data_IF_253749281517
#
_entry.id   IF_253749281517
#
_cell.length_a   1.000
_cell.length_b   1.000
_cell.length_c   1.000
_cell.angle_alpha   90.00
_cell.angle_beta   90.00
_cell.angle_gamma   90.00
#
_symmetry.space_group_name_H-M   'P 1'
#
loop_
_entity.id
_entity.type
_entity.pdbx_description
1 polymer ?
#
# COMPACT_ATOMS: atom_id res chain seq x y z
N UNK A 1 6.06 52.43 -10.25
CA UNK A 1 6.16 51.24 -11.12
C UNK A 1 6.70 49.72 -10.31
N UNK A 2 6.25 48.81 -10.19
CA UNK A 2 5.17 48.15 -9.51
C UNK A 2 5.80 47.21 -8.64
N UNK A 3 5.02 46.73 -6.99
CA UNK A 3 5.16 45.62 -6.47
C UNK A 3 6.04 45.39 -5.48
N UNK A 4 6.36 45.40 -4.45
CA UNK A 4 7.69 44.91 -3.34
C UNK A 4 7.04 43.43 -2.91
N UNK A 5 6.25 42.99 -3.61
CA UNK A 5 6.00 41.48 -3.08
C UNK A 5 5.82 40.76 -4.16
N UNK A 6 6.77 40.49 -4.61
CA UNK A 6 7.03 39.58 -5.80
C UNK A 6 8.00 38.17 -5.55
N UNK A 7 7.77 37.06 -5.23
CA UNK A 7 8.67 35.53 -5.24
C UNK A 7 9.03 35.06 -6.63
N UNK A 8 10.53 35.01 -6.75
CA UNK A 8 10.48 34.45 -8.00
C UNK A 8 10.38 33.23 -7.98
N UNK A 9 9.90 31.90 -8.95
CA UNK A 9 9.54 30.58 -8.84
C UNK A 9 10.27 30.28 -10.27
N UNK A 10 11.32 29.18 -10.05
CA UNK A 10 12.83 28.75 -10.24
C UNK A 10 11.72 28.05 -11.61
N UNK A 11 11.06 26.96 -11.39
CA UNK A 11 9.99 25.80 -12.27
C UNK A 11 9.13 26.48 -13.24
N UNK A 12 9.58 28.03 -12.89
CA UNK A 12 7.84 28.93 -13.99
C UNK A 12 8.42 29.97 -14.94
N UNK A 13 9.55 30.83 -14.52
CA UNK A 13 10.20 31.77 -15.44
C UNK A 13 9.45 32.91 -15.72
N UNK A 14 8.63 32.83 -14.37
CA UNK A 14 7.74 34.36 -14.49
C UNK A 14 7.54 34.35 -12.92
N UNK A 15 7.25 36.15 -12.56
CA UNK A 15 6.90 36.67 -11.30
C UNK A 15 5.72 35.89 -10.87
N UNK A 16 5.37 36.05 -9.55
CA UNK A 16 3.53 35.89 -9.07
C UNK A 16 3.72 36.83 -7.66
N UNK A 17 3.02 37.83 -7.83
CA UNK A 17 1.71 38.28 -6.46
C UNK A 17 1.69 37.17 -5.38
N UNK A 18 2.14 37.67 -3.89
CA UNK A 18 1.36 36.72 -2.96
C UNK A 18 -0.35 36.70 -2.71
N UNK A 19 -1.01 37.07 -3.46
CA UNK A 19 -2.45 37.06 -3.62
C UNK A 19 -2.38 35.99 -4.45
N UNK A 20 -2.37 35.60 -5.60
CA UNK A 20 -2.02 34.86 -6.65
C UNK A 20 -1.72 33.55 -6.40
N UNK A 21 -0.87 33.44 -5.50
CA UNK A 21 -0.61 32.32 -4.77
C UNK A 21 -1.35 31.72 -3.89
N UNK A 22 -2.11 32.89 -3.21
CA UNK A 22 -3.03 32.37 -1.98
C UNK A 22 -4.03 31.55 -2.88
N UNK A 23 -4.98 32.69 -3.72
CA UNK A 23 -5.79 31.74 -4.83
C UNK A 23 -6.00 30.60 -5.46
N UNK A 24 -4.70 30.25 -5.61
CA UNK A 24 -4.58 28.85 -7.03
C UNK A 24 -3.62 28.16 -6.15
N UNK A 25 -3.30 27.45 -4.79
CA UNK A 25 -3.10 26.34 -3.80
C UNK A 25 -2.05 25.33 -4.96
N UNK A 26 -1.19 25.78 -5.09
CA UNK A 26 0.12 24.84 -5.71
C UNK A 26 1.36 25.29 -5.45
N UNK A 27 1.72 25.00 -3.79
CA UNK A 27 2.92 24.96 -3.18
C UNK A 27 3.17 23.77 -2.54
N UNK A 28 3.55 22.61 -3.57
CA UNK A 28 4.61 21.94 -2.86
C UNK A 28 5.96 22.33 -1.76
N UNK A 29 5.86 22.21 -0.41
CA UNK A 29 6.63 22.54 0.34
C UNK A 29 7.99 21.35 0.48
N UNK A 30 9.21 21.71 -0.52
CA UNK A 30 10.04 21.34 -0.60
C UNK A 30 11.05 22.68 -0.14
N UNK A 31 11.27 23.05 1.26
CA UNK A 31 12.69 23.77 1.61
C UNK A 31 12.56 25.22 1.49
N UNK A 32 12.72 26.00 2.57
CA UNK A 32 13.48 27.48 2.92
C UNK A 32 12.89 28.54 2.79
N UNK A 33 12.88 29.33 3.08
CA UNK A 33 12.36 30.72 3.09
C UNK A 33 13.82 31.75 2.38
N UNK A 34 13.31 31.92 1.39
CA UNK A 34 14.18 33.38 1.24
C UNK A 34 13.83 34.83 1.40
N UNK A 35 14.31 35.57 2.03
CA UNK A 35 14.17 37.02 2.08
C UNK A 35 15.29 37.75 1.61
N UNK A 36 15.08 38.81 0.98
CA UNK A 36 16.26 39.91 0.32
C UNK A 36 15.99 41.30 1.91
N UNK A 37 17.07 41.09 1.95
CA UNK A 37 17.25 42.68 2.80
C UNK A 37 18.01 43.66 2.24
N UNK A 38 17.55 45.01 1.84
CA UNK A 38 18.55 45.96 1.63
C UNK A 38 19.54 46.55 2.67
N UNK A 39 21.00 46.24 2.80
CA UNK A 39 21.85 46.88 3.51
C UNK A 39 23.10 47.45 2.86
N UNK A 40 23.15 48.68 3.68
CA UNK A 40 24.19 49.38 2.61
C UNK A 40 24.79 49.07 1.01
N UNK A 41 23.86 49.68 0.35
CA UNK A 41 24.07 49.37 -1.02
C UNK A 41 24.29 48.37 -1.83
N UNK A 42 24.08 47.35 -1.10
CA UNK A 42 23.59 46.28 -2.42
C UNK A 42 22.66 45.18 -1.52
N UNK A 43 22.06 44.29 -2.62
CA UNK A 43 21.09 43.58 -2.09
C UNK A 43 22.08 41.76 -2.21
N UNK A 44 21.85 41.91 -0.60
CA UNK A 44 22.01 40.26 0.20
C UNK A 44 20.91 39.33 -0.12
N UNK A 45 21.19 38.07 -0.67
CA UNK A 45 19.90 37.16 -0.41
C UNK A 45 20.51 36.64 1.26
N UNK A 46 19.33 36.59 1.67
CA UNK A 46 19.52 35.77 3.00
C UNK A 46 18.57 34.79 3.24
N UNK A 47 19.54 33.45 3.54
CA UNK A 47 18.27 32.12 4.05
C UNK A 47 18.32 32.02 4.97
N UNK A 48 16.97 32.00 5.43
CA UNK A 48 16.45 31.52 6.87
C UNK A 48 16.13 30.30 6.54
N UNK A 49 16.57 29.20 7.40
CA UNK A 49 16.34 28.21 7.88
C UNK A 49 14.46 28.20 8.82
N UNK A 50 13.42 27.51 8.35
CA UNK A 50 12.57 27.55 9.20
C UNK A 50 12.37 27.05 10.34
N UNK A 51 13.22 26.15 10.75
CA UNK A 51 13.81 25.69 12.14
C UNK A 51 14.40 26.92 12.79
N UNK A 52 14.78 27.54 12.35
CA UNK A 52 15.19 28.69 13.43
C UNK A 52 13.77 30.17 14.09
N UNK A 53 12.68 29.76 13.16
CA UNK A 53 11.27 30.27 13.87
C UNK A 53 10.47 29.87 15.06
N UNK A 54 10.65 30.75 16.10
CA UNK A 54 10.02 30.34 16.98
C UNK A 54 8.50 29.96 16.87
N UNK A 55 7.65 29.52 17.67
CA UNK A 55 6.17 28.75 17.28
C UNK A 55 5.04 29.99 17.21
N UNK A 56 5.62 31.15 17.71
CA UNK A 56 4.51 32.10 17.57
C UNK A 56 4.85 33.36 16.20
N UNK A 57 6.13 33.00 15.63
CA UNK A 57 6.42 33.30 14.60
C UNK A 57 5.76 33.16 12.84
N UNK A 58 5.78 31.31 13.25
CA UNK A 58 5.13 30.25 12.52
C UNK A 58 3.42 30.55 12.50
N UNK A 59 2.81 30.73 13.67
CA UNK A 59 1.50 30.85 13.81
C UNK A 59 0.89 32.03 13.50
N UNK A 60 1.99 33.31 13.08
CA UNK A 60 1.95 34.27 12.72
C UNK A 60 1.77 34.41 11.30
N UNK A 61 2.51 34.03 10.88
CA UNK A 61 2.71 33.41 9.16
C UNK A 61 1.46 32.49 8.53
N UNK A 62 1.06 31.54 9.36
CA UNK A 62 -0.31 31.26 9.13
C UNK A 62 -1.29 31.48 8.80
N UNK A 63 -1.87 32.70 9.80
CA UNK A 63 -2.80 33.78 9.68
C UNK A 63 -2.41 34.50 8.21
N UNK A 64 -1.42 34.52 7.45
CA UNK A 64 -1.49 35.62 6.02
C UNK A 64 -0.80 36.56 6.66
N UNK A 65 -0.23 36.97 7.33
CA UNK A 65 0.47 38.39 8.00
C UNK A 65 2.14 38.29 7.96
N UNK A 66 2.91 39.27 7.23
CA UNK A 66 4.07 39.48 7.14
C UNK A 66 5.28 38.79 8.22
N UNK A 67 5.99 38.40 8.13
CA UNK A 67 7.05 38.30 9.23
C UNK A 67 7.61 39.41 9.73
N UNK A 68 8.01 40.40 8.71
CA UNK A 68 8.59 41.81 8.87
C UNK A 68 7.40 42.90 9.93
N UNK A 69 6.40 42.40 9.74
CA UNK A 69 5.20 42.94 10.77
C UNK A 69 5.23 42.40 12.24
N UNK A 70 6.29 40.78 12.17
CA UNK A 70 5.98 40.03 13.39
C UNK A 70 6.66 40.54 14.49
N UNK A 71 5.55 40.99 16.29
CA UNK A 71 6.55 41.47 17.14
C UNK A 71 6.16 41.08 18.26
N UNK A 72 7.57 40.06 18.84
CA UNK A 72 7.16 39.03 19.65
C UNK A 72 6.81 39.40 21.06
N UNK A 73 6.78 40.60 21.15
CA UNK A 73 6.19 40.99 22.77
C UNK A 73 5.17 41.68 22.84
N UNK A 74 4.27 41.21 22.00
CA UNK A 74 2.85 41.59 21.76
C UNK A 74 2.29 40.65 22.36
N UNK A 75 0.79 40.87 23.89
CA UNK A 75 0.31 39.39 24.24
C UNK A 75 -0.63 39.10 23.63
N UNK A 76 -0.71 37.78 23.13
CA UNK A 76 -2.05 36.81 22.37
C UNK A 76 -3.12 37.08 23.21
N UNK A 77 -4.03 37.11 22.92
CA UNK A 77 -5.15 36.46 23.31
C UNK A 77 -6.28 35.26 23.05
N UNK A 78 -5.92 34.42 23.88
CA UNK A 78 -6.53 32.93 23.77
C UNK A 78 -7.99 32.91 23.62
N UNK A 79 -9.00 32.08 22.70
CA UNK A 79 -10.54 32.33 23.02
C UNK A 79 -10.62 30.73 23.12
N UNK A 80 -11.12 30.50 24.73
CA UNK A 80 -11.58 29.22 24.59
C UNK A 80 -12.79 28.85 23.91
N UNK A 81 -13.33 27.83 23.11
CA UNK A 81 -14.44 27.67 22.64
C UNK A 81 -14.98 26.11 23.98
N UNK A 82 -16.29 26.37 23.98
CA UNK A 82 -16.97 25.87 25.60
C UNK A 82 -17.21 24.21 25.11
N UNK A 83 -17.54 23.50 25.94
CA UNK A 83 -18.15 22.00 26.11
C UNK A 83 -19.51 21.99 25.83
N UNK A 84 -19.88 21.17 25.28
CA UNK A 84 -21.32 20.73 25.33
C UNK A 84 -21.72 19.40 25.52
N UNK A 85 -22.75 18.85 26.53
CA UNK A 85 -22.52 17.55 26.76
C UNK A 85 -23.97 16.72 26.17
N UNK A 86 -23.74 15.65 25.86
CA UNK A 86 -24.58 14.22 25.78
C UNK A 86 -25.48 13.80 25.38
N UNK A 87 -25.86 13.01 24.29
CA UNK A 87 -26.85 12.08 24.34
C UNK A 87 -26.62 10.70 23.77
N UNK A 88 -26.62 9.66 23.77
CA UNK A 88 -26.30 7.95 23.38
C UNK A 88 -27.65 8.42 22.24
N UNK A 89 -27.90 7.59 21.30
CA UNK A 89 -28.91 6.37 20.88
C UNK A 89 -28.53 5.29 19.37
N UNK A 90 -27.17 4.62 20.42
CA UNK A 90 -27.07 3.32 19.14
C UNK A 90 -27.92 2.34 19.53
N UNK A 91 -28.84 1.98 18.19
CA UNK A 91 -29.19 0.64 18.23
C UNK A 91 -29.96 0.68 16.60
N UNK A 92 -29.19 -0.26 15.86
CA UNK A 92 -29.51 -0.65 14.71
C UNK A 92 -28.95 -1.59 14.07
N UNK A 93 -28.88 -2.83 14.04
CA UNK A 93 -28.94 -3.66 13.09
C UNK A 93 -27.33 -4.06 12.60
N UNK A 94 -26.84 -5.17 13.74
CA UNK A 94 -25.55 -6.35 13.10
C UNK A 94 -26.63 -7.55 12.53
N UNK A 95 -26.42 -6.94 10.69
CA UNK A 95 -26.27 -8.59 10.15
C UNK A 95 -25.35 -9.10 9.92
N UNK A 96 -25.46 -10.60 10.02
CA UNK A 96 -24.08 -11.20 9.40
C UNK A 96 -23.59 -10.83 8.55
N UNK A 97 -22.33 -10.19 8.17
CA UNK A 97 -21.29 -9.41 7.64
C UNK A 97 -20.89 -10.74 6.45
N UNK A 98 -21.17 -10.68 5.08
CA UNK A 98 -20.41 -11.55 4.12
C UNK A 98 -19.15 -11.18 3.93
N UNK A 99 -18.24 -12.81 3.64
CA UNK A 99 -17.12 -12.52 3.54
C UNK A 99 -17.52 -11.96 1.66
N UNK A 100 -15.38 -11.11 1.39
CA UNK A 100 -15.95 -10.46 0.53
C UNK A 100 -15.81 -12.03 -0.98
N UNK A 101 -16.78 -11.59 -2.19
CA UNK A 101 -16.37 -13.25 -3.10
C UNK A 101 -16.00 -12.10 -4.22
N UNK A 102 -15.25 -12.91 -4.48
CA UNK A 102 -14.17 -12.35 -6.00
C UNK A 102 -15.38 -13.33 -7.06
N UNK A 103 -15.97 -12.33 -7.85
CA UNK A 103 -17.09 -12.92 -9.11
C UNK A 103 -16.28 -13.40 -10.15
N UNK A 104 -15.91 -14.92 -10.37
CA UNK A 104 -15.41 -15.41 -11.31
C UNK A 104 -16.31 -16.09 -12.49
N UNK A 105 -15.67 -15.99 -14.14
CA UNK A 105 -16.47 -16.19 -15.10
C UNK A 105 -17.14 -18.19 -14.72
N UNK A 106 -18.18 -17.80 -14.53
CA UNK A 106 -19.24 -18.99 -14.12
C UNK A 106 -18.42 -20.47 -15.17
N UNK A 107 -17.62 -20.01 -16.12
CA UNK A 107 -16.85 -20.93 -16.85
C UNK A 107 -15.46 -20.64 -17.14
N UNK A 108 -14.78 -21.08 -15.99
CA UNK A 108 -13.34 -21.75 -15.98
C UNK A 108 -13.18 -23.18 -16.26
N UNK A 109 -13.20 -23.52 -17.63
CA UNK A 109 -13.36 -24.87 -17.84
C UNK A 109 -12.48 -25.85 -16.68
N UNK A 110 -13.38 -26.65 -16.33
CA UNK A 110 -12.61 -28.21 -15.53
C UNK A 110 -12.12 -28.60 -16.39
N UNK A 111 -10.41 -27.80 -16.55
CA UNK A 111 -9.68 -28.70 -17.57
C UNK A 111 -9.02 -29.29 -16.61
N UNK A 112 -9.51 -30.97 -18.12
CA UNK A 112 -8.34 -32.05 -17.69
C UNK A 112 -7.47 -31.82 -17.42
N UNK A 113 -6.58 -32.03 -16.53
CA UNK A 113 -5.17 -32.33 -16.41
C UNK A 113 -5.04 -33.48 -17.57
N UNK A 114 -3.84 -32.73 -18.91
CA UNK A 114 -3.22 -33.85 -19.32
C UNK A 114 -2.76 -35.09 -18.81
N UNK A 115 -3.41 -36.45 -19.44
CA UNK A 115 -2.74 -37.84 -18.88
C UNK A 115 -1.30 -37.85 -19.51
N UNK A 116 -0.42 -37.92 -18.28
CA UNK A 116 1.25 -38.48 -18.35
C UNK A 116 2.02 -37.89 -18.14
N UNK A 117 2.84 -37.77 -18.26
CA UNK A 117 4.49 -36.54 -17.69
C UNK A 117 4.82 -37.06 -16.89
N UNK A 118 5.96 -37.20 -16.48
CA UNK A 118 6.96 -38.02 -15.43
C UNK A 118 6.63 -37.94 -13.82
N UNK A 119 6.21 -38.30 -13.43
CA UNK A 119 5.65 -38.20 -11.89
C UNK A 119 6.91 -37.77 -11.22
N UNK A 120 7.01 -36.64 -10.95
CA UNK A 120 8.60 -36.11 -9.73
C UNK A 120 7.99 -36.21 -8.90
N UNK A 121 7.74 -37.50 -8.14
CA UNK A 121 7.47 -37.91 -6.59
C UNK A 121 7.96 -37.08 -5.83
N UNK A 122 7.36 -36.29 -5.33
CA UNK A 122 7.76 -35.33 -4.37
C UNK A 122 8.24 -36.34 -2.83
N UNK A 123 9.33 -36.12 -2.48
CA UNK A 123 10.18 -36.65 -0.95
C UNK A 123 11.21 -36.27 -1.09
N UNK A 124 11.28 -35.35 -0.09
CA UNK A 124 12.14 -34.77 1.17
C UNK A 124 13.75 -34.33 0.64
N UNK A 125 13.81 -32.79 0.90
CA UNK A 125 14.89 -32.31 0.60
C UNK A 125 15.49 -31.57 -0.85
N UNK A 126 15.07 -31.00 -1.61
CA UNK A 126 15.81 -30.45 -3.06
C UNK A 126 17.08 -30.83 -2.97
N UNK A 127 17.07 -32.11 -3.98
CA UNK A 127 18.74 -32.54 -4.42
C UNK A 127 19.36 -31.34 -5.06
N UNK A 128 20.56 -30.76 -5.19
CA UNK A 128 21.27 -29.49 -5.64
C UNK A 128 20.72 -29.65 -7.33
N UNK A 129 20.59 -31.13 -7.88
CA UNK A 129 20.26 -31.61 -9.16
C UNK A 129 19.15 -31.31 -9.61
N UNK A 130 18.14 -31.07 -9.36
CA UNK A 130 16.42 -30.46 -8.98
C UNK A 130 16.26 -28.98 -9.25
N UNK A 131 17.53 -28.15 -8.37
CA UNK A 131 17.48 -26.92 -8.62
C UNK A 131 17.49 -26.51 -9.53
N UNK A 132 19.21 -26.95 -9.97
CA UNK A 132 19.58 -26.45 -11.15
C UNK A 132 18.38 -26.75 -12.95
N UNK A 133 17.58 -27.95 -12.48
CA UNK A 133 17.14 -28.20 -13.62
C UNK A 133 15.61 -27.24 -13.81
N UNK A 134 15.04 -27.04 -12.44
CA UNK A 134 14.36 -26.05 -12.15
C UNK A 134 14.23 -24.45 -12.55
N UNK A 135 15.54 -23.91 -12.45
CA UNK A 135 16.51 -22.73 -12.70
C UNK A 135 15.90 -22.64 -14.46
N UNK A 136 16.71 -24.04 -14.96
CA UNK A 136 16.86 -23.85 -16.67
C UNK A 136 15.48 -23.33 -16.92
N UNK A 137 14.53 -24.36 -16.20
CA UNK A 137 12.55 -24.80 -16.93
C UNK A 137 12.50 -23.33 -16.51
N UNK A 138 12.76 -22.38 -15.41
CA UNK A 138 12.03 -21.11 -14.82
C UNK A 138 12.39 -19.79 -15.55
N UNK A 139 14.22 -19.95 -15.85
CA UNK A 139 14.45 -19.33 -17.25
C UNK A 139 13.93 -18.92 -18.08
N UNK A 140 13.70 -20.49 -18.95
CA UNK A 140 12.51 -20.43 -20.38
C UNK A 140 10.96 -19.40 -19.97
N UNK A 141 10.56 -19.54 -18.78
CA UNK A 141 9.31 -18.68 -18.73
C UNK A 141 9.34 -16.98 -19.06
N UNK A 142 8.35 -16.97 -19.82
CA UNK A 142 7.88 -15.18 -20.13
C UNK A 142 6.63 -14.90 -19.10
N UNK A 143 6.02 -15.42 -18.50
CA UNK A 143 4.47 -15.38 -18.32
C UNK A 143 4.53 -15.57 -17.03
N UNK A 144 5.12 -15.38 -15.96
CA UNK A 144 5.30 -15.38 -14.77
C UNK A 144 4.23 -14.82 -13.53
N UNK A 145 4.02 -15.54 -12.92
CA UNK A 145 3.22 -15.06 -11.43
C UNK A 145 3.78 -15.43 -10.34
N UNK A 146 3.74 -14.22 -9.82
CA UNK A 146 4.27 -14.50 -8.39
C UNK A 146 2.99 -13.86 -7.39
N UNK A 147 2.76 -15.00 -6.09
CA UNK A 147 1.70 -14.64 -5.29
C UNK A 147 2.58 -14.82 -3.96
N UNK A 148 2.51 -13.32 -3.72
CA UNK A 148 3.72 -13.33 -2.36
C UNK A 148 2.49 -13.14 -0.91
N UNK A 149 3.03 -13.28 0.58
CA UNK A 149 2.57 -13.07 2.06
C UNK A 149 3.91 -12.61 2.42
N UNK A 150 3.44 -12.02 4.17
CA UNK A 150 4.43 -11.29 5.05
C UNK A 150 6.13 -12.24 4.53
N UNK A 151 5.92 -13.49 4.49
CA UNK A 151 6.97 -14.16 4.47
C UNK A 151 8.50 -13.37 4.15
N UNK A 152 8.10 -13.15 2.55
CA UNK A 152 9.18 -12.11 1.44
C UNK A 152 9.74 -10.76 2.37
N UNK A 153 8.99 -10.63 3.71
CA UNK A 153 9.54 -9.35 4.43
C UNK A 153 10.52 -9.43 5.40
N UNK A 154 10.21 -10.82 5.72
CA UNK A 154 11.06 -11.24 7.57
C UNK A 154 12.26 -10.92 7.15
N UNK A 155 13.45 -11.64 6.40
CA UNK A 155 14.60 -11.02 6.43
C UNK A 155 15.03 -9.81 6.40
N UNK A 156 13.73 -8.80 5.59
CA UNK A 156 14.07 -7.53 5.89
C UNK A 156 13.84 -6.68 6.78
N UNK A 157 13.35 -7.36 8.23
CA UNK A 157 13.34 -6.89 9.49
C UNK A 157 11.79 -6.68 9.87
N UNK A 158 11.18 -7.07 8.86
CA UNK A 158 9.36 -6.62 9.24
C UNK A 158 8.91 -8.34 9.39
N UNK A 159 8.40 -8.25 10.73
CA UNK A 159 8.01 -9.46 11.03
C UNK A 159 6.69 -9.48 10.05
N UNK A 160 6.41 -10.98 10.15
CA UNK A 160 5.55 -11.54 9.86
C UNK A 160 4.00 -11.85 10.81
N UNK A 161 3.14 -12.07 10.40
CA UNK A 161 1.88 -12.38 11.62
C UNK A 161 2.05 -13.18 12.61
N UNK A 162 2.90 -13.74 12.66
CA UNK A 162 3.32 -14.65 13.19
C UNK A 162 4.56 -14.85 14.15
N UNK A 163 5.37 -14.48 13.87
CA UNK A 163 6.49 -14.34 14.67
C UNK A 163 6.55 -13.37 15.28
N UNK A 164 5.96 -12.17 15.61
CA UNK A 164 5.88 -10.76 16.27
C UNK A 164 4.75 -10.97 17.83
N UNK A 165 3.92 -12.01 17.28
CA UNK A 165 2.55 -11.91 17.79
C UNK A 165 2.58 -13.17 19.11
N UNK A 166 2.50 -13.11 20.36
CA UNK A 166 1.76 -14.60 21.13
C UNK A 166 1.07 -14.74 20.71
N UNK A 167 -0.05 -14.48 19.60
CA UNK A 167 -0.78 -15.07 19.12
C UNK A 167 -1.30 -14.64 17.71
N UNK A 168 -2.06 -15.78 16.51
CA UNK A 168 -2.11 -15.11 15.30
C UNK A 168 -3.65 -14.15 15.49
N UNK A 169 -4.50 -14.28 17.03
CA UNK A 169 -5.46 -13.59 17.40
C UNK A 169 -5.49 -12.09 17.38
N UNK A 170 -4.28 -12.20 17.70
CA UNK A 170 -3.72 -10.59 18.21
C UNK A 170 -3.58 -9.76 16.68
N UNK A 171 -3.11 -9.88 15.65
CA UNK A 171 -3.06 -9.15 14.31
C UNK A 171 -4.63 -9.53 13.47
N UNK A 172 -5.65 -10.38 13.88
CA UNK A 172 -6.85 -10.42 13.25
C UNK A 172 -8.16 -9.44 14.12
N UNK A 173 -7.69 -9.35 15.37
CA UNK A 173 -8.39 -8.53 16.70
C UNK A 173 -8.00 -7.19 15.83
N UNK A 174 -6.71 -6.24 15.41
CA UNK A 174 -6.33 -5.14 15.09
C UNK A 174 -6.58 -4.80 13.66
N UNK A 175 -6.74 -5.82 13.09
CA UNK A 175 -7.40 -5.67 11.64
C UNK A 175 -8.50 -5.96 10.70
N UNK A 176 -9.65 -6.35 12.24
CA UNK A 176 -11.18 -6.19 12.16
C UNK A 176 -11.84 -5.09 11.75
N UNK A 177 -13.12 -5.30 11.01
CA UNK A 177 -13.59 -3.79 10.68
C UNK A 177 -14.43 -2.62 12.22
N UNK A 178 -14.17 -4.11 13.15
CA UNK A 178 -14.73 -2.96 14.41
C UNK A 178 -12.96 -2.68 15.20
N UNK A 179 -12.17 -2.62 14.57
CA UNK A 179 -11.13 -1.47 14.81
C UNK A 179 -11.32 -0.17 15.27
N UNK A 180 -12.94 0.30 14.19
CA UNK A 180 -13.07 1.59 14.45
C UNK A 180 -14.17 1.83 15.32
N UNK A 181 -14.21 0.87 16.33
CA UNK A 181 -15.26 0.87 17.22
C UNK A 181 -15.40 1.34 18.70
N UNK A 182 -13.77 1.64 18.97
CA UNK A 182 -13.26 2.79 19.82
C UNK A 182 -12.36 3.06 19.62
N UNK A 183 -11.65 4.80 19.77
CA UNK A 183 -11.12 5.31 19.39
C UNK A 183 -9.27 4.66 19.88
N UNK A 184 -9.26 3.84 21.00
CA UNK A 184 -8.35 3.02 21.59
C UNK A 184 -7.61 2.01 20.48
N UNK A 185 -8.91 1.06 20.28
CA UNK A 185 -8.91 -0.30 18.49
C UNK A 185 -8.50 1.17 17.48
N UNK A 186 -8.57 1.81 17.00
CA UNK A 186 -8.07 2.58 16.26
C UNK A 186 -7.25 3.05 16.14
N UNK A 187 -6.34 3.54 17.05
CA UNK A 187 -5.14 4.11 17.53
C UNK A 187 -3.78 2.39 17.50
N UNK A 188 -4.40 1.75 17.62
CA UNK A 188 -3.43 0.54 17.27
C UNK A 188 -3.06 0.14 16.19
N UNK A 189 -4.53 0.06 15.25
CA UNK A 189 -4.28 -0.10 14.08
C UNK A 189 -3.78 0.63 13.27
N UNK A 190 -3.99 2.20 13.71
CA UNK A 190 -2.94 3.02 12.91
C UNK A 190 -1.53 3.01 13.38
N UNK A 191 -1.14 2.59 14.51
CA UNK A 191 0.26 2.79 15.10
C UNK A 191 0.42 1.12 14.19
N UNK A 192 0.21 0.45 14.20
CA UNK A 192 0.60 -0.60 13.06
C UNK A 192 1.16 -0.26 12.04
N UNK A 193 0.25 0.02 11.39
CA UNK A 193 0.04 0.70 9.85
C UNK A 193 1.08 1.41 9.32
N UNK A 194 1.57 2.60 10.55
CA UNK A 194 2.58 3.55 10.62
C UNK A 194 3.62 2.73 11.06
N UNK A 195 3.80 1.41 11.69
CA UNK A 195 4.53 0.94 11.72
C UNK A 195 5.11 -0.06 10.58
N UNK A 196 4.55 -1.02 10.23
CA UNK A 196 4.83 -1.42 8.63
C UNK A 196 4.91 -0.34 7.56
N UNK A 197 4.22 0.66 7.46
CA UNK A 197 5.00 2.02 6.45
C UNK A 197 6.33 2.11 6.44
N UNK A 198 6.84 2.39 8.13
CA UNK A 198 8.34 3.39 8.38
C UNK A 198 9.01 1.78 8.49
N UNK A 199 8.57 0.71 8.46
CA UNK A 199 9.58 -0.71 8.11
C UNK A 199 10.33 -0.81 6.31
N UNK A 200 8.64 -0.78 6.08
CA UNK A 200 9.31 -0.86 4.49
C UNK A 200 9.56 0.12 3.81
N UNK A 201 9.48 1.23 4.34
CA UNK A 201 10.67 2.68 3.78
C UNK A 201 11.97 2.36 4.14
N UNK A 202 11.86 1.92 5.16
CA UNK A 202 13.66 1.82 5.27
C UNK A 202 14.34 0.61 5.48
N UNK A 203 13.23 -0.77 5.47
CA UNK A 203 14.04 -1.93 5.31
C UNK A 203 15.24 -2.66 4.11
N UNK A 204 15.77 -2.97 3.81
CA UNK A 204 16.71 -3.06 3.08
C UNK A 204 16.04 -3.86 1.64
N UNK A 205 16.43 -4.59 0.55
CA UNK A 205 15.93 -5.05 -0.41
C UNK A 205 16.69 -6.28 -0.23
N UNK A 206 15.98 -7.29 -0.23
CA UNK A 206 16.28 -8.95 0.30
C UNK A 206 17.05 -9.51 -1.09
N UNK A 207 17.78 -10.46 -1.18
CA UNK A 207 17.51 -11.16 -2.53
C UNK A 207 16.23 -11.94 -3.09
N UNK A 208 15.40 -11.96 -2.59
CA UNK A 208 14.05 -12.26 -3.52
C UNK A 208 13.21 -10.60 -4.16
N UNK A 209 13.66 -9.61 -3.43
CA UNK A 209 13.18 -8.19 -4.08
C UNK A 209 14.06 -8.27 -5.67
N UNK A 210 15.37 -8.75 -5.23
CA UNK A 210 16.37 -8.70 -6.28
C UNK A 210 16.03 -8.83 -7.83
N UNK A 211 15.28 -10.61 -7.28
CA UNK A 211 15.21 -11.42 -8.18
C UNK A 211 13.78 -11.04 -8.81
N UNK A 212 12.49 -10.91 -7.71
CA UNK A 212 11.46 -10.79 -8.76
C UNK A 212 11.30 -8.91 -9.72
N UNK A 213 12.57 -7.64 -8.62
CA UNK A 213 12.65 -6.61 -9.98
C UNK A 213 13.26 -7.41 -11.23
N UNK A 214 14.13 -8.13 -11.14
CA UNK A 214 15.05 -8.61 -12.45
C UNK A 214 14.02 -9.32 -13.33
N UNK A 215 12.89 -10.14 -12.91
CA UNK A 215 12.27 -10.90 -13.72
C UNK A 215 11.15 -9.92 -13.99
N UNK A 216 10.59 -8.67 -13.26
CA UNK A 216 9.80 -7.47 -14.19
C UNK A 216 10.97 -6.86 -14.88
N UNK A 217 11.88 -6.23 -14.64
CA UNK A 217 12.88 -5.99 -15.64
C UNK A 217 13.09 -6.04 -16.97
N UNK A 218 12.91 -7.54 -16.83
CA UNK A 218 13.49 -8.97 -18.58
C UNK A 218 12.05 -9.20 -18.93
N UNK A 219 10.94 -8.43 -18.29
CA UNK A 219 9.74 -8.54 -18.89
C UNK A 219 8.84 -9.86 -18.92
N UNK A 220 9.89 -10.90 -18.10
CA UNK A 220 9.08 -12.36 -17.90
C UNK A 220 8.84 -12.58 -16.41
N UNK A 221 7.98 -11.35 -15.74
CA UNK A 221 7.04 -11.39 -14.78
C UNK A 221 5.65 -10.83 -15.28
N UNK A 222 4.81 -11.27 -15.54
CA UNK A 222 3.65 -10.91 -15.53
C UNK A 222 2.59 -10.24 -14.35
N UNK A 223 2.91 -10.26 -13.55
CA UNK A 223 2.17 -9.80 -11.97
C UNK A 223 2.49 -10.58 -11.21
N UNK A 224 3.36 -9.31 -9.98
CA UNK A 224 3.04 -9.71 -8.98
C UNK A 224 1.95 -9.46 -7.43
N UNK A 225 1.34 -10.46 -7.07
CA UNK A 225 0.19 -10.24 -6.67
C UNK A 225 0.59 -10.47 -5.07
N UNK A 226 0.66 -9.02 -4.39
CA UNK A 226 0.98 -9.19 -2.93
C UNK A 226 0.61 -8.75 -1.28
N UNK A 227 -0.10 -10.20 -0.88
CA UNK A 227 -0.79 -9.83 0.68
C UNK A 227 -0.05 -8.84 1.48
N UNK A 228 0.94 -8.42 1.11
CA UNK A 228 1.56 -7.41 2.12
C UNK A 228 1.53 -5.72 2.15
N UNK A 229 0.54 -4.99 3.00
CA UNK A 229 0.62 -3.67 3.25
C UNK A 229 1.79 -3.02 3.28
N UNK A 230 3.33 -3.42 3.25
CA UNK A 230 4.08 -2.78 3.62
C UNK A 230 4.84 -1.77 2.87
N UNK A 231 4.24 -2.29 1.69
CA UNK A 231 4.49 -0.96 0.37
C UNK A 231 6.49 -1.30 0.10
N UNK A 232 6.85 -1.87 0.41
CA UNK A 232 8.39 -2.35 -0.10
C UNK A 232 8.72 -2.51 -1.59
N UNK A 233 7.88 -2.86 -1.92
CA UNK A 233 7.90 -3.45 -3.46
C UNK A 233 7.95 -1.73 -4.53
N UNK A 234 6.73 -0.77 -3.77
CA UNK A 234 7.42 0.66 -4.53
C UNK A 234 8.70 1.29 -4.83
N UNK A 235 9.86 0.86 -3.76
CA UNK A 235 10.80 0.83 -3.89
C UNK A 235 11.18 0.33 -5.07
N UNK A 236 11.31 0.01 -5.87
CA UNK A 236 11.50 -1.42 -6.74
C UNK A 236 10.91 -0.71 -9.05
N UNK A 237 11.49 -0.10 -9.32
CA UNK A 237 10.25 0.82 -10.32
C UNK A 237 10.03 -0.52 -11.17
N UNK A 238 10.48 -1.31 -11.31
CA UNK A 238 9.77 -2.59 -12.34
C UNK A 238 9.08 -3.24 -12.11
N UNK A 239 9.28 -3.98 -10.62
CA UNK A 239 8.05 -4.52 -10.06
C UNK A 239 7.03 -3.85 -9.54
N UNK A 240 7.22 -2.75 -9.01
CA UNK A 240 5.99 -1.78 -8.29
C UNK A 240 4.72 -1.47 -9.97
N UNK A 241 5.47 -1.61 -11.10
CA UNK A 241 4.40 -1.21 -12.16
C UNK A 241 3.52 -2.73 -12.41
N UNK A 242 3.92 -3.64 -12.03
CA UNK A 242 3.93 -5.16 -11.78
C UNK A 242 2.80 -5.44 -10.84
N UNK A 243 2.70 -4.82 -9.55
CA UNK A 243 2.40 -5.20 -8.17
C UNK A 243 1.17 -4.78 -7.91
N UNK A 244 0.07 -6.09 -7.91
CA UNK A 244 -1.45 -5.78 -7.26
C UNK A 244 -1.47 -6.04 -5.59
N UNK A 245 -1.37 -5.14 -4.92
CA UNK A 245 -1.81 -4.77 -3.51
C UNK A 245 -3.49 -5.60 -3.03
N UNK A 246 -3.20 -6.87 -2.75
CA UNK A 246 -4.45 -7.36 -2.31
C UNK A 246 -4.92 -6.99 -1.17
N UNK A 247 -3.90 -6.60 -0.09
CA UNK A 247 -4.73 -5.96 1.48
C UNK A 247 -4.81 -4.75 0.92
N UNK A 248 -4.87 -3.76 -0.06
CA UNK A 248 -4.42 -2.66 -0.10
C UNK A 248 -2.67 -2.08 0.43
N UNK A 249 -2.57 -1.09 0.92
CA UNK A 249 -1.48 -0.20 0.71
C UNK A 249 -1.16 0.70 1.96
N UNK A 250 -0.06 0.33 2.90
CA UNK A 250 -0.33 1.30 4.28
C UNK A 250 0.26 2.69 3.89
N UNK A 251 0.62 3.13 2.39
CA UNK A 251 1.25 4.46 1.91
C UNK A 251 -0.01 5.08 1.34
N UNK A 252 -0.94 4.87 1.66
CA UNK A 252 -2.76 5.21 1.12
C UNK A 252 -3.68 5.57 2.32
N UNK A 253 -4.14 6.34 1.88
CA UNK A 253 -5.77 6.90 3.17
C UNK A 253 -6.91 7.07 1.83
N UNK A 254 -7.52 6.43 2.69
CA UNK A 254 -9.06 6.42 2.04
C UNK A 254 -9.90 7.02 2.77
N UNK A 255 -11.18 7.75 2.18
CA UNK A 255 -12.07 8.35 2.44
C UNK A 255 -13.05 7.11 3.21
N UNK A 256 -13.38 7.01 4.29
CA UNK A 256 -14.51 6.12 4.70
C UNK A 256 -16.04 6.03 3.96
N UNK A 257 -16.50 7.59 3.76
CA UNK A 257 -17.54 8.02 2.77
C UNK A 257 -17.78 7.72 1.37
N UNK A 258 -16.32 7.57 0.89
CA UNK A 258 -15.79 7.73 -0.40
C UNK A 258 -14.89 7.04 -0.70
N UNK A 259 -14.98 5.97 -0.84
CA UNK A 259 -13.98 4.87 -1.35
C UNK A 259 -12.81 5.45 -2.48
N UNK A 260 -13.50 5.87 -3.90
CA UNK A 260 -12.74 6.77 -4.65
C UNK A 260 -11.87 7.85 -4.41
N UNK A 261 -11.91 8.64 -3.15
CA UNK A 261 -11.22 9.48 -2.43
C UNK A 261 -10.05 8.64 -2.09
N UNK A 262 -8.83 8.51 -2.28
CA UNK A 262 -7.27 8.09 -1.80
C UNK A 262 -6.58 9.43 -2.14
N UNK A 263 -5.43 9.38 -0.60
CA UNK A 263 -4.51 10.09 -1.00
C UNK A 263 -3.40 9.27 -0.27
N UNK A 264 -2.12 9.94 -1.09
CA UNK A 264 -0.63 9.38 -0.52
C UNK A 264 -0.23 9.98 0.60
N UNK A 265 0.54 9.41 1.94
CA UNK A 265 1.06 9.48 2.88
C UNK A 265 2.46 9.33 2.89
N UNK A 266 3.26 9.38 3.49
CA UNK A 266 4.74 9.16 4.36
C UNK A 266 4.57 9.10 5.51
N UNK A 267 5.34 8.12 6.06
CA UNK A 267 5.52 7.99 7.81
C UNK A 267 5.43 9.18 8.66
N UNK A 268 5.94 10.53 7.77
CA UNK A 268 5.74 12.23 8.68
C UNK A 268 4.33 12.72 8.51
N UNK A 269 3.89 11.95 7.42
CA UNK A 269 2.77 13.31 7.14
C UNK A 269 1.34 11.93 7.76
N UNK A 270 1.53 10.97 7.67
CA UNK A 270 0.47 9.88 8.04
C UNK A 270 -0.24 10.27 9.19
N UNK A 271 0.43 10.60 10.13
CA UNK A 271 -0.34 10.97 11.88
C UNK A 271 -1.05 12.27 11.33
N UNK A 272 -0.63 13.22 10.82
CA UNK A 272 -1.63 14.19 10.62
C UNK A 272 -2.55 14.00 9.58
N UNK A 273 -2.95 13.28 8.72
CA UNK A 273 -3.83 12.80 7.88
C UNK A 273 -4.64 11.63 8.40
N UNK A 274 -4.52 10.83 9.12
CA UNK A 274 -5.40 9.85 9.82
C UNK A 274 -6.35 10.94 10.41
N UNK A 275 -7.80 10.11 10.44
CA UNK A 275 -8.63 10.20 11.12
C UNK A 275 -8.88 11.93 10.96
N UNK A 276 -8.23 12.60 10.03
CA UNK A 276 -8.23 13.61 9.57
C UNK A 276 -9.60 14.07 8.79
N UNK A 277 -10.75 15.12 8.81
CA UNK A 277 -11.70 14.79 7.51
C UNK A 277 -11.43 15.55 6.31
N UNK A 278 -11.94 14.61 5.45
CA UNK A 278 -11.57 14.01 3.99
C UNK A 278 -11.72 16.10 3.25
N UNK A 279 -10.50 15.84 2.53
CA UNK A 279 -10.59 17.23 1.69
C UNK A 279 -11.43 17.28 0.64
N UNK A 280 -11.80 16.29 -0.08
CA UNK A 280 -13.05 16.51 -1.18
C UNK A 280 -14.30 16.51 -0.62
N UNK A 281 -14.52 15.84 0.69
CA UNK A 281 -15.87 16.08 1.52
C UNK A 281 -16.05 17.19 2.02
N UNK A 282 -15.26 18.15 2.56
CA UNK A 282 -14.95 19.07 3.10
C UNK A 282 -15.67 20.32 1.74
N UNK A 283 -14.46 20.36 0.48
CA UNK A 283 -14.50 21.05 -0.66
C UNK A 283 -16.26 20.59 -1.11
N UNK A 284 -16.75 19.74 -1.48
CA UNK A 284 -18.40 19.64 -1.54
C UNK A 284 -19.40 20.29 -0.81
N UNK A 285 -18.52 19.60 0.45
CA UNK A 285 -19.99 20.41 1.28
C UNK A 285 -19.67 21.58 1.25
N UNK A 286 -18.79 22.44 1.22
CA UNK A 286 -18.48 24.06 0.98
C UNK A 286 -19.57 24.53 -0.27
N UNK A 287 -19.00 23.84 -1.45
CA UNK A 287 -20.14 23.81 -2.48
C UNK A 287 -21.56 24.22 -2.34
N UNK A 288 -22.04 22.75 -1.84
CA UNK A 288 -23.18 22.80 -1.78
C UNK A 288 -23.76 24.04 -0.98
N UNK A 289 -23.19 24.55 0.56
CA UNK A 289 -23.39 25.46 1.25
C UNK A 289 -23.67 26.37 0.70
N UNK A 290 -22.61 27.02 -0.48
CA UNK A 290 -22.70 28.54 -1.67
C UNK A 290 -24.07 28.30 -2.11
N UNK A 291 -24.27 26.96 -2.70
CA UNK A 291 -25.33 26.82 -3.87
C UNK A 291 -26.98 26.59 -3.08
N UNK A 292 -26.52 27.04 -1.24
CA UNK A 292 -27.92 27.01 -1.12
C UNK A 292 -28.76 25.77 -0.88
N UNK A 293 -28.09 24.60 -0.77
CA UNK A 293 -28.01 23.29 -0.96
C UNK A 293 -27.73 22.42 0.23
N UNK A 294 -28.86 21.62 0.54
CA UNK A 294 -28.43 20.68 2.72
C UNK A 294 -27.20 20.32 2.47
N UNK A 295 -26.33 20.40 3.53
CA UNK A 295 -25.10 19.73 3.81
C UNK A 295 -24.87 18.52 3.82
N UNK A 296 -24.04 17.33 3.73
CA UNK A 296 -23.54 16.51 3.05
C UNK A 296 -22.43 15.92 4.28
N UNK A 297 -23.13 14.85 4.80
CA UNK A 297 -21.74 14.44 5.65
C UNK A 297 -20.45 14.58 5.34
N UNK A 298 -19.08 15.24 6.25
CA UNK A 298 -17.75 14.90 5.67
C UNK A 298 -17.19 13.77 6.35
N UNK A 299 -16.67 12.90 5.20
CA UNK A 299 -16.15 11.57 5.99
C UNK A 299 -14.61 11.94 6.63
N UNK A 300 -13.86 10.49 7.03
CA UNK A 300 -12.52 11.36 7.46
C UNK A 300 -11.98 9.96 6.93
N UNK A 301 -10.67 10.52 6.76
CA UNK A 301 -9.27 9.37 6.10
C UNK A 301 -9.11 8.31 6.93
N UNK A 302 -8.83 7.34 7.04
CA UNK A 302 -7.97 6.10 7.17
C UNK A 302 -7.40 4.91 6.82
N UNK A 303 -6.61 4.71 6.93
CA UNK A 303 -5.82 3.76 6.20
C UNK A 303 -6.16 2.60 5.28
N UNK A 304 -5.90 2.90 4.00
CA UNK A 304 -6.21 2.37 2.87
C UNK A 304 -5.60 1.06 2.76
N UNK A 305 -6.11 -0.05 3.95
CA UNK A 305 -5.80 -1.43 3.82
C UNK A 305 -7.23 -2.15 4.23
N UNK A 306 -7.05 -3.31 3.89
CA UNK A 306 -8.34 -4.43 3.92
C UNK A 306 -8.20 -5.03 5.22
N UNK A 307 -9.76 -4.95 6.09
CA UNK A 307 -10.01 -5.18 7.08
C UNK A 307 -10.46 -6.22 6.90
N UNK A 308 -10.35 -7.36 8.07
CA UNK A 308 -11.46 -8.31 8.01
C UNK A 308 -13.03 -7.94 8.25
N UNK A 309 -13.66 -8.57 7.83
CA UNK A 309 -15.59 -8.45 7.53
C UNK A 309 -15.69 -6.81 6.32
N UNK A 310 -14.61 -6.36 6.24
CA UNK A 310 -14.83 -5.31 4.58
C UNK A 310 -14.41 -6.34 4.08
N UNK A 311 -15.01 -5.45 2.42
CA UNK A 311 -14.72 -5.52 0.94
C UNK A 311 -13.61 -5.35 1.01
N UNK A 312 -13.22 -5.95 -0.62
CA UNK A 312 -11.69 -5.71 -0.91
C UNK A 312 -11.96 -4.35 -1.86
N UNK A 313 -10.91 -3.21 -1.02
CA UNK A 313 -10.77 -2.15 -1.72
C UNK A 313 -10.25 -2.61 -3.15
N UNK A 314 -10.64 -2.17 -4.42
CA UNK A 314 -10.65 -2.08 -5.35
C UNK A 314 -11.14 -3.20 -5.73
N UNK A 315 -11.88 -4.29 -5.81
CA UNK A 315 -12.48 -5.56 -5.74
C UNK A 315 -12.37 -6.11 -7.11
N UNK A 316 -13.22 -4.68 -7.82
CA UNK A 316 -13.51 -5.13 -9.07
C UNK A 316 -12.22 -5.14 -10.53
N UNK A 317 -11.19 -4.01 -9.58
CA UNK A 317 -9.91 -4.22 -10.09
C UNK A 317 -9.51 -4.89 -9.85
N UNK A 318 -9.20 -5.52 -8.99
CA UNK A 318 -8.49 -7.10 -8.77
C UNK A 318 -9.11 -8.27 -9.40
N UNK A 319 -10.73 -8.60 -8.87
CA UNK A 319 -11.14 -9.34 -9.77
C UNK A 319 -10.83 -9.42 -11.49
N UNK A 320 -11.14 -8.06 -12.09
CA UNK A 320 -10.33 -7.86 -13.72
C UNK A 320 -9.25 -8.41 -14.03
N UNK A 321 -8.27 -7.92 -13.03
CA UNK A 321 -7.33 -8.90 -12.95
C UNK A 321 -7.05 -10.07 -13.07
N UNK A 322 -7.79 -10.71 -12.27
CA UNK A 322 -7.79 -12.19 -11.96
C UNK A 322 -8.67 -12.61 -13.05
N UNK A 323 -9.68 -12.27 -13.73
CA UNK A 323 -9.80 -12.74 -14.93
C UNK A 323 -9.07 -12.97 -16.16
N UNK A 324 -8.43 -12.06 -16.05
CA UNK A 324 -7.82 -11.93 -17.49
C UNK A 324 -6.80 -12.99 -17.20
N UNK A 325 -5.91 -13.09 -15.90
CA UNK A 325 -4.97 -14.28 -16.09
C UNK A 325 -5.25 -15.56 -16.01
N UNK A 326 -6.43 -15.56 -15.88
CA UNK A 326 -7.48 -16.88 -15.69
C UNK A 326 -7.21 -16.96 -17.35
N UNK A 327 -7.32 -16.32 -17.81
CA UNK A 327 -7.46 -16.52 -19.96
C UNK A 327 -6.61 -16.12 -20.13
N UNK A 328 -5.31 -15.51 -20.17
CA UNK A 328 -4.47 -15.33 -21.09
C UNK A 328 -2.82 -16.54 -20.39
N UNK A 329 -2.15 -16.41 -21.34
CA UNK A 329 -1.00 -17.28 -21.25
C UNK A 329 0.08 -17.28 -19.95
N UNK A 330 -0.50 -18.06 -18.69
CA UNK A 330 0.69 -18.39 -17.82
C UNK A 330 1.45 -19.35 -17.80
N UNK A 331 2.70 -19.71 -18.02
CA UNK A 331 3.82 -20.44 -17.63
C UNK A 331 4.19 -20.82 -17.03
N UNK A 332 3.89 -20.13 -15.59
CA UNK A 332 4.88 -20.36 -14.11
C UNK A 332 3.48 -19.37 -13.44
N UNK A 333 3.72 -20.07 -11.80
CA UNK A 333 2.96 -19.47 -10.72
C UNK A 333 4.45 -19.89 -9.63
N UNK A 334 4.54 -18.78 -8.61
CA UNK A 334 5.54 -18.84 -7.82
C UNK A 334 4.65 -18.58 -6.86
N UNK A 335 4.55 -19.16 -6.08
CA UNK A 335 3.72 -18.98 -4.67
C UNK A 335 4.50 -18.80 -3.37
N UNK A 336 4.68 -17.79 -3.21
CA UNK A 336 6.19 -17.55 -2.11
C UNK A 336 5.90 -16.78 -0.88
N UNK A 337 6.36 -17.50 0.62
CA UNK A 337 6.03 -16.80 1.76
C UNK A 337 4.72 -16.36 2.13
N UNK A 338 4.04 -17.34 1.76
CA UNK A 338 2.32 -17.08 2.08
C UNK A 338 2.12 -18.55 2.89
N UNK A 339 1.16 -18.89 3.11
CA UNK A 339 0.07 -19.83 3.79
C UNK A 339 -1.69 -19.83 3.03
N UNK A 340 -1.60 -19.20 1.82
CA UNK A 340 -2.50 -18.84 1.32
C UNK A 340 -3.81 -19.45 1.98
N UNK A 341 -4.18 -18.28 3.47
CA UNK A 341 -5.33 -18.56 4.44
C UNK A 341 -6.93 -17.93 3.78
N UNK A 342 -6.28 -17.00 2.95
CA UNK A 342 -7.47 -16.04 2.77
C UNK A 342 -8.15 -16.45 1.82
N UNK A 343 -9.21 -16.85 2.01
CA UNK A 343 -10.48 -17.72 0.72
C UNK A 343 -10.30 -17.73 -0.41
N UNK A 344 -10.51 -16.05 -0.64
CA UNK A 344 -10.52 -15.80 -1.59
C UNK A 344 -9.55 -15.34 -2.88
N UNK A 345 -8.36 -15.20 -2.29
CA UNK A 345 -6.76 -15.86 -3.04
C UNK A 345 -6.45 -16.72 -2.99
N UNK A 346 -7.15 -17.84 -2.09
CA UNK A 346 -7.05 -19.18 -2.10
C UNK A 346 -7.38 -19.80 -3.10
N UNK A 347 -8.75 -19.34 -3.33
CA UNK A 347 -9.84 -19.96 -4.57
C UNK A 347 -9.13 -19.57 -6.00
N UNK A 348 -8.65 -18.20 -5.90
CA UNK A 348 -8.18 -17.70 -7.39
C UNK A 348 -6.79 -18.41 -7.62
N UNK A 349 -6.26 -18.33 -6.56
CA UNK A 349 -4.53 -19.57 -6.46
C UNK A 349 -4.90 -20.85 -7.36
N UNK A 350 -5.72 -21.75 -6.40
CA UNK A 350 -6.16 -22.67 -7.35
C UNK A 350 -6.74 -22.89 -8.53
N UNK A 351 -7.36 -21.61 -8.99
CA UNK A 351 -8.17 -22.10 -10.57
C UNK A 351 -6.64 -21.58 -11.28
N UNK A 352 -6.25 -20.63 -11.46
CA UNK A 352 -5.11 -20.20 -11.90
C UNK A 352 -4.08 -21.15 -12.04
N UNK A 353 -3.52 -22.12 -11.15
CA UNK A 353 -2.73 -23.60 -10.88
C UNK A 353 -2.91 -24.17 -11.98
N UNK A 354 -4.30 -24.54 -11.39
CA UNK A 354 -5.80 -25.56 -12.69
C UNK A 354 -5.33 -25.57 -13.59
N UNK A 355 -5.68 -23.78 -14.30
CA UNK A 355 -5.63 -23.66 -16.01
C UNK A 355 -4.15 -23.24 -16.31
N UNK A 356 -3.42 -23.11 -15.93
CA UNK A 356 -1.69 -23.19 -15.95
C UNK A 356 -1.17 -24.44 -16.38
N UNK A 357 -1.39 -25.63 -15.18
CA UNK A 357 -1.29 -26.97 -15.15
C UNK A 357 -1.87 -28.15 -16.48
N UNK A 358 -3.28 -27.58 -17.08
CA UNK A 358 -3.76 -28.04 -17.95
C UNK A 358 -3.26 -27.50 -19.28
N UNK A 359 -2.60 -26.42 -19.35
CA UNK A 359 -2.24 -25.92 -20.51
C UNK A 359 -0.93 -26.68 -21.02
N UNK A 360 0.12 -26.91 -20.16
CA UNK A 360 0.92 -27.92 -20.54
C UNK A 360 1.55 -28.25 -19.24
N UNK A 361 1.75 -29.24 -19.37
CA UNK A 361 2.78 -30.20 -18.51
C UNK A 361 4.27 -29.72 -17.99
N UNK A 362 4.88 -28.78 -18.94
CA UNK A 362 6.00 -27.92 -18.46
C UNK A 362 5.87 -27.17 -17.62
N UNK A 363 4.42 -26.51 -17.87
CA UNK A 363 4.63 -25.14 -16.79
C UNK A 363 4.64 -25.54 -15.56
N UNK A 364 4.79 -24.64 -15.03
CA UNK A 364 5.85 -24.53 -13.48
C UNK A 364 4.39 -24.28 -12.20
N UNK A 365 4.06 -24.82 -11.54
CA UNK A 365 3.80 -24.20 -10.13
C UNK A 365 4.66 -24.52 -9.19
N UNK A 366 5.11 -23.25 -8.54
CA UNK A 366 6.64 -23.33 -7.34
C UNK A 366 6.03 -22.93 -6.08
N UNK A 367 6.12 -23.65 -5.10
CA UNK A 367 5.94 -23.47 -3.66
C UNK A 367 7.32 -22.87 -3.36
N UNK A 368 7.42 -22.15 -2.13
CA UNK A 368 8.75 -21.70 -1.94
C UNK A 368 8.00 -20.92 -0.54
N UNK A 369 8.67 -21.86 0.66
CA UNK A 369 8.06 -21.55 2.06
C UNK A 369 8.54 -22.41 3.16
N UNK A 370 9.00 -21.98 4.34
CA UNK A 370 9.47 -22.93 5.35
C UNK A 370 9.00 -23.69 5.66
N UNK A 371 7.55 -24.09 5.32
CA UNK A 371 6.74 -24.88 5.94
C UNK A 371 6.02 -25.43 4.53
N UNK A 372 5.16 -26.50 4.49
CA UNK A 372 4.91 -27.35 3.34
C UNK A 372 3.40 -26.71 3.29
N UNK A 373 2.69 -26.77 1.91
CA UNK A 373 1.47 -26.01 1.99
C UNK A 373 0.60 -27.25 2.91
N UNK A 374 -0.75 -26.06 3.37
CA UNK A 374 -1.24 -26.81 4.33
C UNK A 374 -2.65 -27.04 2.99
N UNK A 375 -2.84 -27.24 2.17
CA UNK A 375 -4.07 -27.11 1.19
C UNK A 375 -4.73 -28.38 0.65
N UNK A 376 -5.64 -28.35 0.33
CA UNK A 376 -6.70 -29.24 -0.07
C UNK A 376 -5.96 -30.72 -1.81
N UNK A 377 -6.07 -31.86 -1.42
CA UNK A 377 -5.11 -32.85 -2.17
C UNK A 377 -5.28 -32.38 -3.70
N UNK A 378 -6.09 -32.04 -4.09
CA UNK A 378 -6.20 -31.51 -5.33
C UNK A 378 -5.95 -29.83 -6.05
N UNK A 379 -5.82 -29.39 -5.05
CA UNK A 379 -4.41 -27.96 -5.10
C UNK A 379 -3.00 -28.89 -4.94
N UNK A 380 -2.57 -29.50 -3.44
CA UNK A 380 -1.30 -29.90 -3.96
C UNK A 380 -0.73 -30.72 -4.85
N UNK A 381 -1.80 -31.07 -5.75
CA UNK A 381 -1.32 -32.03 -6.84
C UNK A 381 -0.83 -31.34 -8.05
N UNK A 382 -0.88 -30.06 -8.00
CA UNK A 382 -0.67 -29.24 -9.01
C UNK A 382 0.78 -28.62 -8.54
N UNK A 383 0.90 -28.97 -7.69
CA UNK A 383 2.46 -28.24 -7.28
C UNK A 383 3.56 -29.10 -7.35
N UNK A 384 4.00 -28.52 -8.68
CA UNK A 384 5.45 -29.10 -9.73
C UNK A 384 6.51 -29.25 -8.85
N UNK A 385 6.74 -28.33 -8.15
CA UNK A 385 8.42 -28.19 -7.47
C UNK A 385 7.85 -27.92 -5.75
N UNK A 386 8.12 -27.99 -4.94
CA UNK A 386 8.24 -27.83 -3.56
C UNK A 386 9.48 -27.23 -3.00
N UNK A 387 9.67 -25.77 -2.50
CA UNK A 387 11.05 -25.52 -1.91
C UNK A 387 10.59 -25.24 -0.55
N UNK A 388 11.27 -26.02 0.58
CA UNK A 388 11.19 -26.24 2.09
C UNK A 388 12.54 -24.97 2.16
N UNK A 389 11.90 -23.78 2.18
CA UNK A 389 13.47 -22.89 2.80
C UNK A 389 12.23 -22.00 3.04
N UNK A 390 14.40 -20.84 3.00
CA UNK A 390 14.27 -19.38 2.95
C UNK A 390 13.84 -18.68 1.76
N UNK A 391 12.97 -17.65 1.39
CA UNK A 391 12.86 -17.57 -0.16
C UNK A 391 13.90 -16.64 -0.64
N UNK A 392 14.76 -15.99 0.42
CA UNK A 392 15.58 -15.55 -0.27
C UNK A 392 16.82 -16.44 -0.64
N UNK A 393 17.14 -17.54 0.27
CA UNK A 393 17.93 -18.47 -0.21
C UNK A 393 17.68 -19.41 -2.16
N UNK A 394 16.20 -19.80 -1.95
CA UNK A 394 15.77 -19.87 -3.18
C UNK A 394 15.97 -19.42 -4.16
N UNK A 395 15.78 -17.67 -3.95
CA UNK A 395 16.05 -16.45 -5.25
C UNK A 395 17.34 -16.78 -5.28
N UNK A 396 18.53 -16.66 -4.25
CA UNK A 396 19.96 -16.60 -4.23
C UNK A 396 20.45 -17.50 -5.49
N UNK A 397 19.50 -18.75 -5.38
CA UNK A 397 19.92 -20.00 -6.32
C UNK A 397 19.71 -20.18 -7.94
N UNK A 398 18.60 -19.13 -7.62
CA UNK A 398 17.93 -18.54 -9.28
C UNK A 398 18.60 -17.54 -10.14
N UNK A 399 19.16 -18.09 -11.01
CA UNK A 399 19.83 -17.46 -12.47
C UNK A 399 19.19 -16.94 -13.34
N UNK A 400 18.07 -15.83 -13.20
CA UNK A 400 17.43 -15.01 -13.85
C UNK A 400 17.76 -13.76 -13.87
#
# INVERSE_FOLDING_TARGET
MPFPDCVFLPTYWGFACASCIARHRVIECSFNILRTEYLDRFWEKVQVAIDDLGLAALRWLERGHPLSTFDPHRPQTIWQCCRHSGSDLAHELAQPVQEPSFVFPPDTPNARLPNGGPDVSVSSRSHPGDLKLLNKKLCAKKNIIIISGAGISTNAGIPDYRSSSRSQTSSRIVYDASAYSTPESADTLHADVLQKLRSGRKAPFTPFDTFAERLAQSDHLRYHYTQNIDCRQTRLPYLSQRTVWLHGRADTLVCHLRPSHTIWVTPRSFPRWVLAPCPLCKKEQRKRVMTRKRRRAVGFLRPNVLLYGENCPGEDEITAAFNRDLTQPVDAVLIVGTRLLIPPLANFTERLCKVVRAKSPDNLVIWVSKESPKLGEGFQSLISFEYLGDCDDFASMMSI
#
